data_IF_889719520694
#
_entry.id   IF_889719520694
#
_cell.length_a   1.000
_cell.length_b   1.000
_cell.length_c   1.000
_cell.angle_alpha   90.00
_cell.angle_beta   90.00
_cell.angle_gamma   90.00
#
_symmetry.space_group_name_H-M   'P 1'
#
loop_
_entity.id
_entity.type
_entity.pdbx_description
1 polymer ?
#
# COMPACT_ATOMS: atom_id res chain seq x y z
N UNK A 1 23.83 20.63 13.51
CA UNK A 1 22.86 19.93 14.12
C UNK A 1 22.04 19.38 12.60
N UNK A 2 22.00 18.42 12.17
CA UNK A 2 21.42 17.89 10.42
C UNK A 2 20.68 19.12 9.83
N UNK A 3 21.21 19.34 8.51
CA UNK A 3 20.82 19.13 7.51
C UNK A 3 21.16 17.79 6.61
N UNK A 4 20.04 16.85 7.49
CA UNK A 4 20.58 15.45 6.75
C UNK A 4 19.16 14.57 6.17
N UNK A 5 18.20 15.22 5.95
CA UNK A 5 16.86 14.70 4.99
C UNK A 5 16.56 15.38 4.01
N UNK A 6 16.92 16.86 3.83
CA UNK A 6 16.63 17.39 2.42
C UNK A 6 17.71 17.18 1.20
N UNK A 7 18.53 16.41 0.80
CA UNK A 7 19.28 16.13 0.64
C UNK A 7 19.56 14.74 -0.39
N UNK A 8 18.65 13.72 -0.09
CA UNK A 8 18.96 12.46 -0.12
C UNK A 8 17.88 11.89 -1.38
N UNK A 9 16.86 12.64 -1.73
CA UNK A 9 16.22 12.26 -3.23
C UNK A 9 15.19 13.78 -3.40
N UNK A 10 15.95 14.32 -4.38
CA UNK A 10 15.79 15.30 -5.16
C UNK A 10 14.73 14.88 -6.50
N UNK A 11 14.33 13.66 -6.20
CA UNK A 11 13.20 13.24 -7.43
C UNK A 11 11.83 12.42 -6.40
N UNK A 12 10.51 13.04 -7.02
CA UNK A 12 9.54 12.36 -6.77
C UNK A 12 9.53 11.04 -6.32
N UNK A 13 10.35 9.92 -6.81
CA UNK A 13 10.48 8.54 -6.59
C UNK A 13 10.91 8.14 -5.07
N UNK A 14 11.15 9.24 -4.08
CA UNK A 14 11.49 8.52 -2.85
C UNK A 14 10.33 8.89 -2.14
N UNK A 15 9.24 10.18 -2.49
CA UNK A 15 8.16 10.00 -1.78
C UNK A 15 6.85 8.98 -1.79
N UNK A 16 7.25 8.45 -3.39
CA UNK A 16 6.24 7.51 -3.65
C UNK A 16 6.80 6.27 -3.07
N UNK A 17 8.03 5.79 -3.30
CA UNK A 17 8.13 4.69 -2.29
C UNK A 17 7.76 4.74 -0.88
N UNK A 18 8.12 5.92 -0.23
CA UNK A 18 7.33 6.14 1.35
C UNK A 18 5.67 5.29 1.28
N UNK A 19 5.00 6.56 0.11
CA UNK A 19 3.99 6.17 0.42
C UNK A 19 3.16 4.67 -0.13
N UNK A 20 4.13 3.96 -1.22
CA UNK A 20 3.29 2.58 -1.41
C UNK A 20 4.01 1.85 -0.31
N UNK A 21 5.03 2.02 0.46
CA UNK A 21 5.63 1.54 1.38
C UNK A 21 4.66 1.20 3.02
N UNK A 22 4.14 2.65 2.77
CA UNK A 22 2.77 2.66 3.60
C UNK A 22 1.68 1.81 3.45
N UNK A 23 1.44 2.28 2.51
CA UNK A 23 0.22 1.53 2.09
C UNK A 23 0.07 -0.02 2.42
N UNK A 24 1.47 -0.48 1.82
CA UNK A 24 1.36 -2.05 1.75
C UNK A 24 2.15 -2.50 3.76
N UNK A 25 2.24 -1.66 4.18
CA UNK A 25 2.31 -1.82 5.55
C UNK A 25 1.15 -1.87 5.80
N UNK A 26 0.08 -1.03 6.14
CA UNK A 26 -1.23 -0.92 6.13
C UNK A 26 -2.12 -2.30 5.81
N UNK A 27 -1.61 -2.94 4.83
CA UNK A 27 -2.31 -4.20 3.85
C UNK A 27 -1.91 -4.92 4.86
N UNK A 28 -0.86 -5.48 5.63
CA UNK A 28 -0.49 -6.51 6.00
C UNK A 28 -0.94 -6.24 7.69
N UNK A 29 -0.96 -4.99 8.52
CA UNK A 29 -1.60 -4.77 9.43
C UNK A 29 -2.97 -5.32 9.24
N UNK A 30 -3.78 -5.06 8.50
CA UNK A 30 -5.31 -5.71 8.43
C UNK A 30 -5.19 -7.30 8.09
N UNK A 31 -4.90 -7.52 7.60
CA UNK A 31 -4.08 -8.94 7.74
C UNK A 31 -4.10 -10.01 8.58
N UNK A 32 -3.06 -8.96 9.62
CA UNK A 32 -2.86 -9.53 11.23
C UNK A 32 -3.96 -9.37 11.78
N UNK A 33 -4.74 -8.18 11.53
CA UNK A 33 -6.28 -8.14 12.69
C UNK A 33 -7.38 -8.93 12.23
N UNK A 34 -7.59 -9.64 10.71
CA UNK A 34 -8.05 -10.46 10.33
C UNK A 34 -7.91 -12.06 11.24
N UNK A 35 -7.14 -12.02 11.43
CA UNK A 35 -6.41 -13.50 12.04
C UNK A 35 -7.34 -14.02 13.12
N UNK A 36 -7.79 -12.82 14.51
CA UNK A 36 -8.50 -13.55 15.18
C UNK A 36 -9.79 -13.32 15.23
N UNK A 37 -10.41 -13.10 13.92
CA UNK A 37 -11.82 -12.95 13.76
C UNK A 37 -12.03 -13.62 13.07
N UNK A 38 -11.38 -14.68 12.22
CA UNK A 38 -11.74 -16.01 12.31
C UNK A 38 -11.87 -16.97 13.21
N UNK A 39 -10.34 -16.75 13.94
CA UNK A 39 -10.70 -17.75 15.12
C UNK A 39 -11.60 -17.70 15.92
N UNK A 40 -12.37 -16.64 15.94
CA UNK A 40 -13.90 -16.52 16.86
C UNK A 40 -15.09 -17.12 16.87
N UNK A 41 -15.27 -18.29 15.62
CA UNK A 41 -15.89 -19.29 15.22
C UNK A 41 -16.99 -18.98 14.68
N UNK A 42 -17.90 -17.86 14.63
CA UNK A 42 -18.67 -17.10 13.82
C UNK A 42 -18.75 -16.93 12.33
N UNK A 43 -19.67 -17.00 11.73
CA UNK A 43 -19.61 -16.79 10.16
C UNK A 43 -20.10 -15.48 10.13
N UNK A 44 -20.26 -14.62 10.73
CA UNK A 44 -20.32 -13.22 10.68
C UNK A 44 -19.18 -12.73 10.78
N UNK A 45 -17.94 -12.78 11.67
CA UNK A 45 -16.64 -12.70 12.13
C UNK A 45 -16.04 -12.87 10.91
N UNK A 46 -16.01 -14.23 10.33
CA UNK A 46 -15.23 -14.56 9.27
C UNK A 46 -15.73 -14.08 8.10
N UNK A 47 -16.94 -13.66 7.93
CA UNK A 47 -17.52 -12.83 6.77
C UNK A 47 -16.72 -11.57 6.58
N UNK A 48 -16.31 -10.80 8.29
CA UNK A 48 -15.55 -9.53 7.94
C UNK A 48 -14.36 -9.55 8.03
N UNK A 49 -14.23 -10.41 8.42
CA UNK A 49 -12.16 -10.98 8.01
C UNK A 49 -11.93 -10.91 6.62
N UNK A 50 -12.78 -12.22 5.75
CA UNK A 50 -12.83 -11.96 4.86
C UNK A 50 -12.74 -11.14 3.63
N UNK A 51 -14.19 -10.23 4.07
CA UNK A 51 -13.71 -8.95 3.37
C UNK A 51 -13.27 -7.30 3.40
N UNK A 52 -12.63 -7.58 4.51
CA UNK A 52 -11.12 -7.19 5.24
C UNK A 52 -9.88 -7.10 4.64
N UNK A 53 -9.52 -8.64 4.31
CA UNK A 53 -8.30 -9.19 3.58
C UNK A 53 -9.01 -8.49 2.04
N UNK A 54 -9.80 -8.77 1.59
CA UNK A 54 -9.84 -8.71 0.25
C UNK A 54 -9.95 -7.42 -0.30
N UNK A 55 -10.60 -5.95 0.57
CA UNK A 55 -10.61 -4.74 -0.20
C UNK A 55 -8.73 -4.53 0.64
N UNK A 56 -8.15 -5.40 1.10
CA UNK A 56 -6.68 -4.74 1.15
C UNK A 56 -6.19 -5.45 0.25
N UNK A 57 -6.14 -6.21 0.07
CA UNK A 57 -6.04 -6.45 -1.78
C UNK A 57 -6.48 -5.50 -2.69
N UNK A 58 -7.34 -5.24 -2.74
CA UNK A 58 -7.88 -4.47 -3.74
C UNK A 58 -7.14 -3.01 -3.90
N UNK A 59 -7.31 -2.64 -2.97
CA UNK A 59 -6.23 -1.21 -2.51
C UNK A 59 -4.62 -1.92 -2.82
N UNK A 60 -4.22 -2.70 -2.61
CA UNK A 60 -2.80 -2.79 -2.87
C UNK A 60 -2.56 -2.89 -4.37
N UNK A 61 -3.71 -3.66 -5.20
CA UNK A 61 -3.62 -3.34 -6.40
C UNK A 61 -3.61 -2.50 -7.03
N UNK A 62 -4.67 -1.61 -6.39
CA UNK A 62 -4.67 0.01 -6.93
C UNK A 62 -2.97 0.68 -6.96
N UNK A 63 -2.94 0.83 -5.71
CA UNK A 63 -1.54 1.51 -5.15
C UNK A 63 -0.78 1.00 -6.18
N UNK A 64 -0.28 -0.33 -6.35
CA UNK A 64 0.47 -1.05 -7.46
C UNK A 64 0.17 -0.48 -8.70
N UNK A 65 -1.06 0.05 -9.08
CA UNK A 65 -1.07 0.30 -10.69
C UNK A 65 -0.57 1.81 -10.92
N UNK A 66 -1.00 2.62 -9.53
CA UNK A 66 -0.72 4.15 -9.67
C UNK A 66 0.90 4.09 -9.67
N UNK A 67 1.57 3.41 -9.04
CA UNK A 67 2.55 3.44 -8.70
C UNK A 67 3.47 3.19 -10.37
N UNK A 68 2.94 2.03 -11.21
CA UNK A 68 3.68 1.65 -12.50
C UNK A 68 3.27 2.69 -12.88
N UNK A 69 1.71 3.12 -13.06
CA UNK A 69 1.91 4.14 -14.54
C UNK A 69 2.36 5.37 -13.96
N UNK A 70 3.06 5.98 -12.98
CA UNK A 70 3.69 7.14 -12.56
C UNK A 70 5.11 6.74 -12.83
N UNK A 71 5.56 5.28 -12.16
CA UNK A 71 6.82 5.22 -12.92
C UNK A 71 7.24 5.12 -14.48
N UNK A 72 6.12 4.68 -15.12
CA UNK A 72 6.38 4.83 -16.71
C UNK A 72 6.09 5.82 -17.34
N UNK A 73 5.83 6.88 -16.09
CA UNK A 73 5.25 8.03 -17.43
C UNK A 73 6.84 9.25 -18.01
N UNK A 74 7.70 8.46 -17.96
CA UNK A 74 9.07 9.60 -18.87
C UNK A 74 9.12 9.24 -20.30
N UNK A 75 8.20 8.31 -20.58
CA UNK A 75 8.15 8.01 -22.62
C UNK A 75 6.74 8.60 -23.27
N UNK A 76 6.34 9.83 -22.12
CA UNK A 76 4.95 10.81 -22.18
C UNK A 76 4.60 11.48 -22.76
N UNK A 77 6.08 12.19 -23.51
CA UNK A 77 5.75 13.69 -24.14
C UNK A 77 7.15 13.64 -25.22
N UNK A 78 7.03 13.24 -26.14
CA UNK A 78 7.54 14.32 -27.34
C UNK A 78 6.70 13.71 -28.86
N UNK A 79 5.73 14.03 -29.30
CA UNK A 79 5.19 14.28 -30.61
C UNK A 79 4.75 15.44 -30.11
#
# INVERSE_FOLDING_TARGET
MAPLVDTLAPDGTANFVVEFTTVATEVVITMLLAVPLFVRGSAAWRGLALGMVTASFIGLVFASLHLAMNANAPFGVSV
#
